data_IF_846454056599
#
_entry.id   IF_846454056599
#
_cell.length_a   1.000
_cell.length_b   1.000
_cell.length_c   1.000
_cell.angle_alpha   90.00
_cell.angle_beta   90.00
_cell.angle_gamma   90.00
#
_symmetry.space_group_name_H-M   'P 1'
#
loop_
_entity.id
_entity.type
_entity.pdbx_description
1 polymer ?
#
# COMPACT_ATOMS: atom_id res chain seq x y z
N UNK A 1 12.35 -7.25 14.24
CA UNK A 1 11.66 -6.73 13.13
C UNK A 1 11.43 -8.27 12.40
N UNK A 2 10.47 -8.77 12.44
CA UNK A 2 9.82 -10.20 12.23
C UNK A 2 9.83 -9.88 10.73
N UNK A 3 10.35 -10.17 9.72
CA UNK A 3 10.47 -9.46 7.99
C UNK A 3 9.42 -11.27 7.35
N UNK A 4 8.60 -11.47 7.76
CA UNK A 4 7.36 -12.38 7.15
C UNK A 4 7.59 -12.39 5.99
N UNK A 5 8.70 -13.25 5.15
CA UNK A 5 8.91 -14.04 3.70
C UNK A 5 7.86 -14.25 3.09
N UNK A 6 8.01 -13.02 1.79
CA UNK A 6 6.77 -12.61 1.12
C UNK A 6 5.42 -13.71 1.03
N UNK A 7 4.48 -12.95 1.76
CA UNK A 7 2.88 -13.77 1.13
C UNK A 7 2.50 -13.30 -0.49
N UNK A 8 2.43 -13.76 -1.27
CA UNK A 8 1.84 -13.92 -2.65
C UNK A 8 0.87 -13.52 -2.83
N UNK A 9 0.64 -11.92 -2.90
CA UNK A 9 -0.54 -11.37 -3.20
C UNK A 9 -1.86 -12.27 -4.16
N UNK A 10 -2.86 -12.05 -4.14
CA UNK A 10 -3.61 -12.78 -5.26
C UNK A 10 -4.00 -11.50 -6.22
N UNK A 11 -4.44 -11.81 -7.05
CA UNK A 11 -4.91 -11.03 -8.27
C UNK A 11 -6.41 -9.74 -7.88
N UNK A 12 -7.01 -10.40 -6.99
CA UNK A 12 -8.15 -10.04 -6.33
C UNK A 12 -7.71 -9.18 -5.18
N UNK A 13 -6.74 -9.23 -4.40
CA UNK A 13 -5.77 -8.41 -3.49
C UNK A 13 -5.27 -7.49 -4.00
N UNK A 14 -4.39 -7.67 -5.15
CA UNK A 14 -3.28 -6.70 -5.61
C UNK A 14 -4.73 -5.17 -6.61
N UNK A 15 -5.63 -5.89 -6.98
CA UNK A 15 -6.81 -5.18 -7.45
C UNK A 15 -7.61 -4.24 -6.47
N UNK A 16 -7.96 -4.73 -5.22
CA UNK A 16 -8.78 -4.19 -4.03
C UNK A 16 -7.46 -3.25 -3.25
N UNK A 17 -5.56 -3.81 -3.29
CA UNK A 17 -4.75 -2.22 -3.00
C UNK A 17 -5.17 -1.03 -4.04
N UNK A 18 -4.92 -1.76 -5.12
CA UNK A 18 -4.56 -0.53 -6.47
C UNK A 18 -5.84 0.28 -6.69
N UNK A 19 -7.67 -0.19 -6.47
CA UNK A 19 -8.81 0.35 -6.44
C UNK A 19 -8.63 1.15 -4.96
N UNK A 20 -8.01 0.82 -3.48
CA UNK A 20 -7.60 1.87 -2.73
C UNK A 20 -6.57 3.00 -2.91
N UNK A 21 -5.72 2.47 -3.64
CA UNK A 21 -4.96 3.77 -3.68
C UNK A 21 -4.85 4.46 -4.97
N UNK A 22 -6.14 4.13 -5.62
CA UNK A 22 -6.60 5.58 -6.87
C UNK A 22 -7.79 5.91 -5.85
N UNK A 23 -9.08 5.77 -5.45
CA UNK A 23 -9.92 5.88 -5.24
C UNK A 23 -9.94 6.76 -3.92
N UNK A 24 -9.33 6.16 -2.36
CA UNK A 24 -9.77 6.82 -1.73
C UNK A 24 -8.51 7.76 -0.92
N UNK A 25 -8.69 8.56 -0.06
CA UNK A 25 -7.94 9.37 0.49
C UNK A 25 -7.49 8.52 1.45
N UNK A 26 -7.53 7.44 1.88
CA UNK A 26 -6.54 6.56 2.73
C UNK A 26 -4.84 6.62 2.40
N UNK A 27 -4.25 6.47 3.37
CA UNK A 27 -2.79 6.73 3.67
C UNK A 27 -2.48 4.98 3.43
N UNK A 28 -0.88 4.69 3.57
CA UNK A 28 -0.32 3.70 3.40
C UNK A 28 -0.66 2.98 4.46
N UNK A 29 -0.46 3.40 5.81
CA UNK A 29 -1.10 2.45 6.69
C UNK A 29 -2.33 2.37 7.03
N UNK A 30 -2.64 2.93 6.39
CA UNK A 30 -4.66 2.75 6.66
C UNK A 30 -5.06 1.74 5.55
N UNK A 31 -4.15 1.73 4.73
CA UNK A 31 -4.59 0.52 3.34
C UNK A 31 -3.80 -0.68 3.55
N UNK A 32 -2.63 -0.51 4.45
CA UNK A 32 -1.94 -1.38 5.44
C UNK A 32 -2.94 -2.56 5.93
N UNK A 33 -3.56 -1.16 7.07
CA UNK A 33 -4.43 -2.14 8.55
C UNK A 33 -5.58 -2.96 7.46
N UNK A 34 -6.26 -1.99 6.78
CA UNK A 34 -7.53 -2.76 6.17
C UNK A 34 -7.06 -3.85 5.37
N UNK A 35 -6.02 -4.06 4.84
CA UNK A 35 -5.46 -5.30 3.92
C UNK A 35 -4.77 -6.50 4.65
N UNK A 36 -4.74 -5.96 5.78
CA UNK A 36 -3.89 -7.08 6.64
C UNK A 36 -2.72 -7.44 5.91
N UNK A 37 -1.92 -6.26 5.91
CA UNK A 37 -0.63 -6.47 5.09
C UNK A 37 0.40 -5.60 5.52
N UNK A 38 1.24 -5.41 5.12
CA UNK A 38 2.92 -4.68 5.40
C UNK A 38 2.35 -3.33 5.26
N UNK A 39 3.00 -2.29 5.29
CA UNK A 39 3.34 -1.11 4.97
C UNK A 39 4.03 -0.94 3.79
N UNK A 40 5.36 -2.14 3.72
CA UNK A 40 6.14 -2.05 2.87
C UNK A 40 5.52 -2.76 1.80
N UNK A 41 5.03 -3.18 1.51
CA UNK A 41 3.89 -4.04 0.49
C UNK A 41 2.87 -3.21 -0.04
N UNK A 42 2.22 -2.56 0.35
CA UNK A 42 1.62 -1.33 0.01
C UNK A 42 2.34 -0.43 -0.91
N UNK A 43 3.44 -0.10 0.01
CA UNK A 43 4.21 0.94 -0.78
C UNK A 43 4.95 0.34 -1.97
N UNK A 44 5.53 -0.62 -2.20
CA UNK A 44 6.00 -1.32 -2.63
C UNK A 44 4.83 -1.85 -4.29
N UNK A 45 3.62 -2.09 -4.37
CA UNK A 45 2.95 -2.45 -4.99
C UNK A 45 2.58 -0.99 -5.34
N UNK A 46 2.32 0.05 -5.25
CA UNK A 46 2.06 1.86 -4.97
C UNK A 46 3.36 1.90 -6.26
N UNK A 47 4.61 2.00 -5.82
CA UNK A 47 5.98 2.41 -6.84
C UNK A 47 5.66 1.45 -8.17
N UNK A 48 5.50 -0.20 -7.87
CA UNK A 48 5.48 -0.92 -9.46
C UNK A 48 4.49 -0.43 -10.12
N UNK A 49 3.28 -0.08 -9.98
CA UNK A 49 1.98 0.64 -10.36
C UNK A 49 1.96 2.10 -10.61
N UNK A 50 3.14 2.70 -10.04
CA UNK A 50 3.01 4.46 -10.08
C UNK A 50 1.75 4.91 -9.94
N UNK A 51 0.37 4.28 -8.80
CA UNK A 51 -0.55 5.08 -8.94
C UNK A 51 -0.42 6.63 -8.29
N UNK A 52 0.44 6.49 -7.21
CA UNK A 52 0.35 7.74 -6.36
C UNK A 52 2.02 8.24 -5.96
N UNK A 53 2.30 8.83 -6.55
CA UNK A 53 3.71 9.95 -5.97
C UNK A 53 3.48 10.97 -4.89
N UNK A 54 4.18 9.82 -4.06
CA UNK A 54 4.20 10.37 -2.42
C UNK A 54 5.78 11.14 -2.01
N UNK A 55 6.29 11.79 -3.30
CA UNK A 55 7.59 12.77 -3.11
C UNK A 55 8.60 12.63 -2.05
N UNK A 56 8.77 10.88 -1.68
CA UNK A 56 9.84 11.27 -0.15
C UNK A 56 8.74 10.95 1.05
N UNK A 57 7.58 11.76 1.24
CA UNK A 57 6.85 11.50 2.73
C UNK A 57 6.58 10.29 3.02
N UNK A 58 6.96 9.25 2.71
CA UNK A 58 6.47 8.20 3.38
C UNK A 58 5.54 7.65 4.70
N UNK A 59 5.62 9.08 5.01
CA UNK A 59 5.02 9.14 6.99
C UNK A 59 4.15 10.09 7.17
N UNK A 60 4.51 11.52 6.44
CA UNK A 60 3.87 12.80 6.98
C UNK A 60 2.50 12.63 5.31
N UNK A 61 1.54 12.52 6.10
CA UNK A 61 0.41 13.17 5.16
C UNK A 61 -0.24 13.53 7.03
N UNK A 62 -0.15 15.09 6.44
CA UNK A 62 -0.75 16.01 7.20
C UNK A 62 -1.70 16.44 6.05
N UNK A 63 -3.16 16.61 6.44
CA UNK A 63 -4.32 17.32 5.60
C UNK A 63 -4.07 18.33 4.58
#
# INVERSE_FOLDING_TARGET
MNRSQGRYFSDDELKRIMMLLRESEMSLPEIADRMNCSRSAVAAINRKFQIRVYGGRRSQWNL
#
